data_IF_580243664637
#
_entry.id   IF_580243664637
#
_cell.length_a   1.000
_cell.length_b   1.000
_cell.length_c   1.000
_cell.angle_alpha   90.00
_cell.angle_beta   90.00
_cell.angle_gamma   90.00
#
_symmetry.space_group_name_H-M   'P 1'
#
loop_
_entity.id
_entity.type
_entity.pdbx_description
1 polymer ?
#
# COMPACT_ATOMS: atom_id res chain seq x y z
N UNK A 1 21.28 1.59 -14.48
CA UNK A 1 20.16 2.35 -14.62
C UNK A 1 19.90 2.33 -13.33
N UNK A 2 19.66 2.91 -12.20
CA UNK A 2 18.82 2.54 -10.50
C UNK A 2 17.40 2.71 -11.40
N UNK A 3 16.37 1.70 -11.14
CA UNK A 3 15.00 1.83 -11.10
C UNK A 3 14.39 2.83 -10.15
N UNK A 4 13.26 3.63 -11.14
CA UNK A 4 13.30 5.13 -9.68
C UNK A 4 12.18 4.12 -8.74
N UNK A 5 12.34 4.92 -7.73
CA UNK A 5 11.46 4.33 -6.83
C UNK A 5 10.14 4.76 -6.76
N UNK A 6 9.08 3.61 -6.11
CA UNK A 6 7.70 3.59 -6.35
C UNK A 6 7.03 4.48 -5.33
N UNK A 7 6.51 5.51 -5.41
CA UNK A 7 5.65 6.49 -4.65
C UNK A 7 4.25 5.84 -4.87
N UNK A 8 3.29 5.39 -3.63
CA UNK A 8 2.05 5.26 -4.12
C UNK A 8 1.32 5.75 -2.86
N UNK A 9 0.58 6.28 -3.24
CA UNK A 9 -0.26 7.68 -2.83
C UNK A 9 -1.85 7.17 -2.74
N UNK A 10 -2.41 7.15 -1.04
CA UNK A 10 -3.49 6.82 -0.92
C UNK A 10 -4.78 8.05 -1.26
N UNK A 11 -5.69 7.59 -1.98
CA UNK A 11 -6.51 8.40 -2.72
C UNK A 11 -8.31 7.70 -2.36
N UNK A 12 -9.03 8.83 -1.83
CA UNK A 12 -10.06 8.40 -1.16
C UNK A 12 -11.36 9.13 -2.30
N UNK A 13 -11.15 9.71 -3.30
CA UNK A 13 -11.75 9.94 -4.36
C UNK A 13 -10.96 11.04 -5.73
N UNK A 14 -11.40 11.29 -6.35
CA UNK A 14 -11.07 11.62 -7.89
C UNK A 14 -10.12 12.48 -7.75
N UNK A 15 -10.49 13.55 -6.86
CA UNK A 15 -9.64 15.09 -6.50
C UNK A 15 -8.32 14.82 -6.25
N UNK A 16 -8.49 14.11 -4.93
CA UNK A 16 -7.15 12.99 -4.66
C UNK A 16 -6.20 12.43 -5.77
N UNK A 17 -7.03 11.62 -6.07
CA UNK A 17 -6.40 11.05 -7.37
C UNK A 17 -5.29 11.60 -8.54
N UNK A 18 -5.99 12.39 -8.81
CA UNK A 18 -5.13 13.67 -9.84
C UNK A 18 -4.82 14.64 -9.19
N UNK A 19 -4.47 14.70 -7.37
CA UNK A 19 -3.46 16.01 -7.37
C UNK A 19 -2.08 14.91 -6.75
N UNK A 20 -2.70 13.62 -6.79
CA UNK A 20 -1.65 12.66 -6.74
C UNK A 20 -0.64 12.18 -7.21
N UNK A 21 -1.38 12.14 -9.29
CA UNK A 21 -0.84 11.91 -10.14
C UNK A 21 -0.02 12.81 -10.76
N UNK A 22 -0.87 13.96 -10.61
CA UNK A 22 0.14 15.35 -10.81
C UNK A 22 1.12 15.61 -10.03
N UNK A 23 1.36 15.46 -8.72
CA UNK A 23 2.51 15.03 -8.01
C UNK A 23 4.03 13.98 -7.83
N UNK A 24 3.38 13.66 -9.11
CA UNK A 24 4.23 12.64 -9.64
C UNK A 24 4.47 10.89 -8.83
N UNK A 25 3.27 10.49 -8.24
CA UNK A 25 2.67 9.60 -7.81
C UNK A 25 2.91 8.81 -9.11
N UNK A 26 3.27 7.03 -8.62
CA UNK A 26 3.50 5.94 -9.65
C UNK A 26 1.90 5.35 -9.51
N UNK A 27 1.71 4.89 -8.35
CA UNK A 27 0.32 3.71 -7.82
C UNK A 27 0.04 4.64 -7.07
N UNK A 28 -1.22 4.11 -6.84
CA UNK A 28 -2.82 4.82 -5.97
C UNK A 28 -3.00 3.58 -5.01
N UNK A 29 -2.94 3.76 -3.66
CA UNK A 29 -4.31 2.77 -3.20
C UNK A 29 -5.24 3.38 -3.06
N UNK A 30 -6.44 2.78 -3.54
CA UNK A 30 -8.27 3.31 -3.47
C UNK A 30 -8.52 3.05 -2.16
N UNK A 31 -8.98 3.60 -1.42
CA UNK A 31 -9.57 3.34 -0.08
C UNK A 31 -10.48 4.17 0.08
N UNK A 32 -11.82 3.69 1.33
CA UNK A 32 -12.47 4.84 2.01
C UNK A 32 -12.13 4.62 3.89
N UNK A 33 -12.81 5.32 4.10
CA UNK A 33 -13.08 5.60 6.10
C UNK A 33 -11.71 5.02 6.64
N UNK A 34 -10.56 6.17 6.39
CA UNK A 34 -9.57 5.89 6.82
C UNK A 34 -9.61 6.25 8.71
N UNK A 35 -10.59 6.21 9.09
CA UNK A 35 -11.11 5.86 10.33
C UNK A 35 -10.55 4.42 11.03
N UNK A 36 -11.38 3.45 10.06
CA UNK A 36 -10.94 2.07 9.74
C UNK A 36 -9.61 1.43 9.31
N UNK A 37 -8.94 2.71 9.18
CA UNK A 37 -7.36 2.56 8.73
C UNK A 37 -7.73 1.69 7.06
N UNK A 38 -9.07 2.35 6.44
CA UNK A 38 -9.58 2.35 5.21
C UNK A 38 -10.42 0.90 4.52
N UNK A 39 -11.06 0.89 3.90
CA UNK A 39 -12.04 -0.41 3.94
C UNK A 39 -12.32 0.15 2.43
N UNK A 40 -12.78 -0.84 1.76
CA UNK A 40 -13.39 -1.37 0.42
C UNK A 40 -13.99 0.28 -0.12
N UNK A 41 -13.84 1.25 -1.25
CA UNK A 41 -14.38 2.09 -1.44
C UNK A 41 -15.47 1.39 -2.72
N UNK A 42 -16.42 2.74 -2.95
CA UNK A 42 -17.62 2.55 -3.98
C UNK A 42 -17.09 2.39 -5.06
N UNK A 43 -18.01 1.22 -5.75
CA UNK A 43 -17.55 0.67 -7.29
C UNK A 43 -17.22 2.21 -7.71
N UNK A 44 -18.07 2.96 -7.95
CA UNK A 44 -18.54 4.20 -8.53
C UNK A 44 -17.19 4.97 -8.40
N UNK A 45 -16.61 4.97 -7.39
CA UNK A 45 -15.38 5.89 -6.83
C UNK A 45 -14.08 5.44 -7.51
N UNK A 46 -13.90 3.94 -7.85
CA UNK A 46 -12.85 3.30 -8.66
C UNK A 46 -12.96 3.90 -10.34
N UNK A 47 -14.50 3.76 -10.78
CA UNK A 47 -14.34 3.76 -12.11
C UNK A 47 -14.31 5.39 -12.08
N UNK A 48 -14.67 6.35 -11.63
CA UNK A 48 -14.53 7.33 -11.57
C UNK A 48 -12.93 7.59 -11.24
N UNK A 49 -12.61 7.13 -10.31
CA UNK A 49 -10.73 7.44 -10.52
C UNK A 49 -10.16 6.86 -11.64
N UNK A 50 -10.56 5.76 -11.98
CA UNK A 50 -9.85 5.49 -13.46
C UNK A 50 -10.28 5.79 -14.59
N UNK A 51 -11.29 6.59 -14.56
CA UNK A 51 -11.28 7.60 -15.80
C UNK A 51 -10.91 8.97 -16.14
N UNK A 52 -10.46 9.09 -14.68
CA UNK A 52 -9.12 10.80 -14.76
C UNK A 52 -8.19 10.32 -14.46
N UNK A 53 -7.10 9.46 -14.20
CA UNK A 53 -5.73 9.25 -14.09
C UNK A 53 -5.24 8.32 -14.65
N UNK A 54 -4.01 7.79 -15.32
CA UNK A 54 -3.45 7.11 -16.36
C UNK A 54 -2.26 5.92 -15.38
N UNK A 55 -2.13 6.10 -14.46
CA UNK A 55 -1.00 5.72 -13.50
C UNK A 55 -1.83 4.38 -12.80
N UNK A 56 -1.19 3.37 -12.31
CA UNK A 56 -1.58 1.93 -11.60
C UNK A 56 -3.04 2.05 -10.86
N UNK A 57 -3.61 1.53 -10.02
CA UNK A 57 -4.10 1.68 -9.40
C UNK A 57 -4.63 0.20 -8.53
N UNK A 58 -4.44 0.38 -7.12
CA UNK A 58 -4.82 -0.76 -5.82
C UNK A 58 -6.08 -0.72 -5.04
N UNK A 59 -6.29 -1.68 -5.18
CA UNK A 59 -8.24 -1.22 -5.21
C UNK A 59 -8.40 -2.10 -3.87
N UNK A 60 -8.25 -1.65 -2.68
CA UNK A 60 -8.79 -2.37 -0.61
C UNK A 60 -9.62 -2.90 -0.94
N UNK A 61 -9.61 -4.38 -0.64
CA UNK A 61 -10.62 -5.30 -0.44
C UNK A 61 -11.20 -5.81 1.13
N UNK A 62 -11.21 -4.86 1.93
CA UNK A 62 -11.62 -5.07 3.37
C UNK A 62 -12.57 -4.24 3.97
N UNK A 63 -13.80 -5.66 4.32
CA UNK A 63 -14.96 -4.86 4.52
C UNK A 63 -15.66 -4.10 6.23
N UNK A 64 -14.61 -4.36 7.19
CA UNK A 64 -14.91 -3.90 8.40
C UNK A 64 -13.31 -3.52 9.45
N UNK A 65 -13.41 -2.89 10.07
CA UNK A 65 -12.08 -2.53 10.98
C UNK A 65 -11.21 -4.11 11.07
N UNK A 66 -10.72 -3.97 11.34
CA UNK A 66 -9.63 -5.26 11.71
C UNK A 66 -8.93 -6.07 10.72
N UNK A 67 -8.75 -7.25 10.98
CA UNK A 67 -7.64 -8.12 9.78
C UNK A 67 -8.52 -9.17 10.26
N UNK A 68 -9.71 -9.79 10.36
CA UNK A 68 -10.73 -10.97 9.98
C UNK A 68 -11.42 -10.97 8.71
N UNK A 69 -11.52 -11.67 7.91
CA UNK A 69 -11.73 -11.58 6.21
C UNK A 69 -13.22 -11.63 6.81
N UNK A 70 -13.67 -12.25 7.76
CA UNK A 70 -15.11 -11.94 7.68
C UNK A 70 -16.13 -12.72 7.03
N UNK A 71 -17.25 -11.94 5.96
CA UNK A 71 -17.89 -12.47 5.09
C UNK A 71 -17.01 -12.67 3.87
N UNK A 72 -16.49 -13.87 3.73
CA UNK A 72 -15.49 -14.13 2.45
C UNK A 72 -16.34 -14.09 0.89
N UNK A 73 -17.75 -14.87 1.16
CA UNK A 73 -18.18 -14.72 -0.42
C UNK A 73 -18.68 -13.37 -0.58
N UNK A 74 -18.88 -12.45 0.50
CA UNK A 74 -19.12 -10.86 -0.13
C UNK A 74 -17.97 -10.53 -0.68
N UNK A 75 -16.94 -10.81 -0.06
CA UNK A 75 -15.46 -10.43 -0.27
C UNK A 75 -15.23 -10.66 -1.74
N UNK A 76 -15.33 -11.73 -2.49
CA UNK A 76 -16.01 -12.59 -3.59
C UNK A 76 -16.50 -11.74 -4.65
N UNK A 77 -17.95 -11.23 -4.08
CA UNK A 77 -18.71 -10.41 -4.87
C UNK A 77 -17.90 -8.93 -5.09
N UNK A 78 -17.77 -8.61 -4.30
CA UNK A 78 -17.03 -7.57 -4.06
C UNK A 78 -15.47 -7.50 -4.90
N UNK A 79 -15.08 -8.62 -5.35
CA UNK A 79 -13.43 -8.24 -5.58
C UNK A 79 -14.19 -7.96 -6.95
N UNK A 80 -15.33 -8.89 -7.45
CA UNK A 80 -16.04 -9.06 -8.93
C UNK A 80 -16.55 -7.76 -9.31
N UNK A 81 -16.89 -6.45 -8.55
CA UNK A 81 -18.07 -5.60 -8.51
C UNK A 81 -16.71 -4.75 -8.63
N UNK A 82 -15.50 -4.76 -8.05
CA UNK A 82 -14.38 -3.99 -8.26
C UNK A 82 -13.69 -4.07 -9.90
N UNK A 83 -13.64 -5.59 -10.41
CA UNK A 83 -13.17 -5.93 -11.32
C UNK A 83 -14.00 -5.29 -12.47
N UNK A 84 -15.17 -5.02 -12.52
CA UNK A 84 -16.07 -4.31 -13.50
C UNK A 84 -15.96 -2.76 -13.56
N UNK A 85 -15.58 -2.38 -12.13
CA UNK A 85 -15.60 -1.00 -12.00
C UNK A 85 -14.05 -0.62 -12.36
N UNK A 86 -13.21 -1.68 -13.06
CA UNK A 86 -12.06 -1.61 -14.01
C UNK A 86 -10.51 -1.70 -12.82
N UNK A 87 -10.79 -2.29 -11.59
CA UNK A 87 -10.11 -2.44 -10.73
C UNK A 87 -9.06 -3.59 -11.73
N UNK A 88 -7.71 -3.74 -11.76
CA UNK A 88 -6.74 -4.62 -12.17
C UNK A 88 -5.52 -4.92 -11.26
N UNK A 89 -5.72 -4.20 -10.45
CA UNK A 89 -4.75 -4.72 -8.85
C UNK A 89 -5.57 -4.64 -7.95
N UNK A 90 -5.16 -5.13 -6.74
CA UNK A 90 -5.99 -4.73 -5.13
C UNK A 90 -4.41 -5.12 -4.13
N UNK A 91 -5.28 -4.77 -3.27
CA UNK A 91 -4.64 -4.71 -1.51
C UNK A 91 -6.00 -5.43 -0.48
N UNK A 92 -5.06 -6.62 -0.26
CA UNK A 92 -6.16 -6.99 1.15
C UNK A 92 -5.03 -8.13 2.17
N UNK A 93 -5.11 -8.32 2.66
CA UNK A 93 -4.77 -9.56 3.95
C UNK A 93 -5.85 -10.11 4.85
N UNK A 94 -5.27 -11.21 5.31
CA UNK A 94 -6.31 -11.42 6.73
C UNK A 94 -5.77 -12.22 7.52
N UNK A 95 -5.96 -12.33 8.71
CA UNK A 95 -5.32 -12.90 10.26
C UNK A 95 -6.46 -13.74 10.75
N UNK A 96 -6.15 -15.10 11.11
CA UNK A 96 -6.86 -15.52 11.90
C UNK A 96 -6.79 -14.79 13.18
N UNK A 97 -7.80 -15.67 14.80
CA UNK A 97 -7.76 -15.22 15.63
C UNK A 97 -6.51 -15.44 16.59
N UNK A 98 -5.57 -16.26 16.03
CA UNK A 98 -4.59 -16.41 16.12
C UNK A 98 -3.20 -15.55 15.87
N UNK A 99 -3.27 -14.62 14.75
CA UNK A 99 -2.48 -14.05 14.40
C UNK A 99 -1.72 -14.57 13.36
N UNK A 100 -2.19 -16.03 12.58
CA UNK A 100 -1.94 -16.30 11.90
C UNK A 100 -2.87 -15.75 10.96
N UNK A 101 -1.91 -16.17 8.93
CA UNK A 101 -2.72 -16.06 7.64
C UNK A 101 -3.84 -16.72 7.52
N UNK A 102 -4.79 -16.57 7.41
CA UNK A 102 -6.00 -16.47 7.16
C UNK A 102 -5.91 -17.38 5.54
N UNK A 103 -5.22 -18.44 5.16
CA UNK A 103 -4.94 -18.62 4.11
C UNK A 103 -6.16 -19.22 3.49
N UNK A 104 -7.45 -19.80 4.05
CA UNK A 104 -8.50 -20.16 3.22
C UNK A 104 -9.11 -18.80 2.71
N UNK A 105 -9.59 -17.82 3.53
CA UNK A 105 -9.76 -16.74 3.00
C UNK A 105 -9.25 -15.97 1.94
N UNK A 106 -7.70 -15.88 2.49
CA UNK A 106 -6.86 -15.77 0.73
C UNK A 106 -7.10 -16.38 -0.27
N UNK A 107 -6.74 -17.26 -0.60
CA UNK A 107 -6.92 -18.55 -1.41
C UNK A 107 -8.63 -18.34 -1.91
N UNK A 108 -9.33 -17.92 -1.80
CA UNK A 108 -10.93 -17.64 -2.25
C UNK A 108 -10.98 -16.31 -2.89
N UNK A 109 -10.58 -15.36 -2.24
CA UNK A 109 -10.37 -14.15 -3.17
C UNK A 109 -9.26 -14.31 -3.86
N UNK A 110 -7.94 -14.22 -4.07
CA UNK A 110 -7.06 -14.56 -5.36
C UNK A 110 -7.87 -15.71 -6.12
N UNK A 111 -8.57 -16.10 -6.03
CA UNK A 111 -9.06 -17.00 -6.98
C UNK A 111 -10.14 -16.34 -7.92
N UNK A 112 -10.96 -15.47 -7.25
CA UNK A 112 -12.19 -14.59 -7.78
C UNK A 112 -11.07 -13.51 -8.84
N UNK A 113 -9.51 -12.95 -8.19
CA UNK A 113 -8.37 -12.31 -9.04
C UNK A 113 -8.30 -12.51 -10.59
N UNK A 114 -8.41 -13.59 -10.76
CA UNK A 114 -7.68 -14.54 -11.91
C UNK A 114 -6.66 -13.97 -12.59
N UNK A 115 -5.70 -14.27 -11.26
CA UNK A 115 -4.01 -13.84 -11.65
C UNK A 115 -4.11 -12.18 -11.41
N UNK A 116 -4.73 -11.24 -11.05
CA UNK A 116 -4.53 -10.05 -11.04
C UNK A 116 -3.43 -9.42 -10.32
N UNK A 117 -2.37 -8.65 -9.96
CA UNK A 117 -1.23 -8.08 -9.21
C UNK A 117 -2.22 -7.82 -8.03
N UNK A 118 -1.66 -8.52 -6.45
CA UNK A 118 -2.29 -7.71 -5.04
C UNK A 118 -1.21 -7.73 -4.17
N UNK A 119 -1.01 -6.59 -3.16
CA UNK A 119 -0.71 -6.32 -2.49
C UNK A 119 -0.93 -7.25 -0.61
N UNK A 120 -0.22 -7.78 -0.27
CA UNK A 120 -0.50 -8.10 1.36
C UNK A 120 -0.46 -6.78 2.13
N UNK A 121 -1.35 -6.28 2.92
CA UNK A 121 -1.09 -5.12 3.48
C UNK A 121 -0.42 -5.07 4.94
N UNK A 122 -0.84 -3.94 5.28
CA UNK A 122 -0.27 -4.12 6.88
C UNK A 122 -0.48 -5.27 7.82
N UNK A 123 -1.47 -5.51 7.52
CA UNK A 123 -2.51 -7.08 8.51
C UNK A 123 -0.60 -7.68 9.16
N UNK A 124 0.49 -7.67 7.89
CA UNK A 124 1.85 -8.31 8.57
C UNK A 124 2.21 -7.99 9.55
N UNK A 125 2.13 -6.76 9.89
CA UNK A 125 2.62 -5.60 10.87
C UNK A 125 2.67 -6.55 12.17
N UNK A 126 0.90 -7.18 12.34
CA UNK A 126 0.04 -7.68 13.24
C UNK A 126 0.20 -9.20 13.47
N UNK A 127 0.96 -10.42 12.65
CA UNK A 127 0.94 -10.84 12.66
C UNK A 127 1.92 -11.44 13.59
N UNK A 128 1.61 -12.79 14.07
CA UNK A 128 2.23 -13.41 15.16
C UNK A 128 3.72 -13.94 15.15
N UNK A 129 3.61 -14.24 13.87
CA UNK A 129 5.30 -14.44 12.65
C UNK A 129 5.14 -14.38 11.58
N UNK A 130 5.62 -13.33 11.24
CA UNK A 130 5.63 -12.88 9.45
C UNK A 130 6.52 -13.79 9.03
N UNK A 131 7.55 -14.45 9.21
CA UNK A 131 7.68 -15.64 8.30
C UNK A 131 7.19 -16.55 7.96
N UNK A 132 6.49 -17.33 8.89
CA UNK A 132 5.24 -18.50 8.68
C UNK A 132 4.21 -17.71 7.94
N UNK A 133 3.79 -16.37 8.25
CA UNK A 133 2.80 -16.02 7.10
C UNK A 133 3.70 -15.84 5.70
N UNK A 134 4.89 -15.16 5.62
CA UNK A 134 5.15 -15.43 4.26
C UNK A 134 5.67 -16.93 3.29
N UNK A 135 5.64 -17.42 4.17
CA UNK A 135 6.27 -18.91 3.50
C UNK A 135 4.83 -19.48 3.17
N UNK A 136 3.72 -19.09 3.71
CA UNK A 136 2.64 -19.50 3.60
C UNK A 136 1.76 -19.25 2.51
N UNK A 137 2.26 -17.84 2.42
CA UNK A 137 1.57 -16.88 1.16
C UNK A 137 2.42 -17.26 -0.29
N UNK A 138 4.15 -17.75 0.31
CA UNK A 138 4.87 -18.01 -1.22
C UNK A 138 4.02 -18.50 -2.36
N UNK A 139 4.18 -18.59 -3.34
CA UNK A 139 3.80 -19.14 -4.71
C UNK A 139 2.52 -18.62 -4.87
N UNK A 140 1.19 -18.28 -3.93
CA UNK A 140 0.20 -17.73 -4.25
C UNK A 140 0.21 -16.63 -5.68
N UNK A 141 -0.68 -17.09 -6.57
CA UNK A 141 -0.80 -16.26 -7.70
C UNK A 141 -1.05 -14.75 -7.80
N UNK A 142 -0.15 -13.73 -8.57
CA UNK A 142 -0.32 -12.31 -8.04
C UNK A 142 0.31 -11.64 -6.91
N UNK A 143 0.62 -12.32 -5.84
CA UNK A 143 1.30 -11.41 -4.91
C UNK A 143 2.31 -10.85 -5.20
N UNK A 144 2.55 -9.87 -5.27
CA UNK A 144 3.70 -9.12 -5.88
C UNK A 144 4.48 -8.34 -4.59
N UNK A 145 3.37 -7.66 -3.68
CA UNK A 145 3.85 -7.00 -2.86
C UNK A 145 3.70 -6.74 -1.34
N UNK A 146 4.35 -6.52 -0.25
CA UNK A 146 3.58 -6.47 0.99
C UNK A 146 4.28 -5.74 1.43
N UNK A 147 2.93 -4.50 1.70
CA UNK A 147 3.00 -3.16 2.58
C UNK A 147 3.29 -3.56 3.63
N UNK A 148 4.16 -2.95 4.41
CA UNK A 148 4.09 -2.81 6.26
C UNK A 148 5.47 -1.56 6.16
N UNK A 149 5.14 -1.56 7.63
CA UNK A 149 5.83 -0.77 8.02
C UNK A 149 6.89 -1.03 9.23
N UNK A 150 7.07 -2.86 9.00
CA UNK A 150 7.98 -3.21 9.74
C UNK A 150 7.52 -3.78 11.14
N UNK A 151 6.83 -2.90 12.10
CA UNK A 151 6.21 -3.29 13.46
C UNK A 151 4.96 -2.60 13.15
N UNK A 152 3.88 -3.32 14.09
CA UNK A 152 2.77 -2.91 14.43
C UNK A 152 2.68 -1.47 14.94
N UNK A 153 3.42 -0.75 15.29
CA UNK A 153 3.43 0.80 16.17
C UNK A 153 4.08 1.68 14.84
N UNK A 154 4.59 1.23 13.36
CA UNK A 154 4.80 2.03 12.57
C UNK A 154 6.55 1.81 11.64
N UNK A 155 6.90 2.58 11.35
CA UNK A 155 8.19 2.77 10.89
C UNK A 155 8.86 2.76 11.76
N UNK A 156 9.05 4.02 12.91
CA UNK A 156 10.15 3.87 13.33
C UNK A 156 10.70 3.18 14.17
N UNK A 157 9.60 1.97 14.74
CA UNK A 157 9.81 0.80 15.78
C UNK A 157 9.97 -0.59 14.61
N UNK A 158 10.13 -0.05 13.18
CA UNK A 158 10.18 -1.13 12.61
C UNK A 158 11.35 -1.36 11.41
N UNK A 159 12.32 0.45 11.32
CA UNK A 159 13.18 0.14 10.86
C UNK A 159 14.28 -0.95 10.29
N UNK A 160 14.38 -1.59 12.19
CA UNK A 160 15.17 -3.10 12.13
C UNK A 160 14.64 -4.33 10.83
N UNK A 161 13.50 -4.86 11.52
CA UNK A 161 12.85 -5.45 10.61
C UNK A 161 12.98 -5.05 9.35
N UNK A 162 12.62 -3.95 8.43
CA UNK A 162 12.61 -3.57 6.80
C UNK A 162 13.75 -3.76 6.95
N UNK A 163 15.15 -3.80 7.55
CA UNK A 163 16.50 -3.32 6.83
C UNK A 163 16.51 -5.07 7.25
N UNK A 164 16.34 -6.01 7.81
CA UNK A 164 16.77 -7.51 7.87
C UNK A 164 15.49 -8.15 6.67
N UNK A 165 14.51 -7.70 6.79
CA UNK A 165 13.62 -8.65 5.63
C UNK A 165 14.12 -7.52 3.91
N UNK A 166 14.77 -6.93 3.86
CA UNK A 166 15.73 -6.47 2.55
C UNK A 166 16.97 -7.14 2.02
N UNK A 167 17.42 -7.47 3.33
CA UNK A 167 18.64 -8.56 3.13
C UNK A 167 18.08 -9.74 2.56
N UNK A 168 17.00 -10.26 2.72
CA UNK A 168 16.51 -11.76 2.65
C UNK A 168 15.97 -11.90 0.84
N UNK A 169 16.31 -11.13 0.24
CA UNK A 169 15.35 -10.57 -1.00
C UNK A 169 15.95 -11.73 -2.26
N UNK A 170 15.11 -11.99 -2.50
CA UNK A 170 15.22 -13.69 -3.48
C UNK A 170 15.16 -14.47 -2.50
N UNK A 171 14.96 -14.81 -1.30
CA UNK A 171 14.73 -16.03 -0.82
C UNK A 171 13.34 -16.54 -0.59
N UNK A 172 12.75 -17.83 -0.89
CA UNK A 172 11.42 -18.21 -0.53
C UNK A 172 10.84 -17.23 0.62
N UNK A 173 9.83 -16.74 -0.13
CA UNK A 173 8.53 -15.67 0.84
C UNK A 173 9.07 -14.59 0.77
N UNK A 174 10.18 -13.98 0.49
CA UNK A 174 11.02 -12.95 0.20
C UNK A 174 11.32 -12.05 -1.19
N UNK A 175 10.42 -12.37 -2.25
CA UNK A 175 10.90 -12.06 -4.05
C UNK A 175 9.76 -11.22 -4.04
N UNK A 176 8.85 -10.61 -3.34
CA UNK A 176 7.97 -9.60 -2.86
C UNK A 176 8.57 -8.51 -3.39
N UNK A 177 8.16 -7.45 -3.70
CA UNK A 177 8.39 -5.87 -3.30
C UNK A 177 8.13 -5.48 -1.93
N UNK A 178 8.78 -4.90 -1.17
CA UNK A 178 8.58 -4.47 0.28
C UNK A 178 8.14 -2.95 0.09
N UNK A 179 6.70 -2.53 0.54
CA UNK A 179 6.12 -1.09 0.16
C UNK A 179 6.30 -0.85 1.64
N UNK A 180 6.82 0.11 1.88
CA UNK A 180 6.94 0.76 3.08
C UNK A 180 5.74 2.09 3.41
N UNK A 181 5.36 1.52 4.39
CA UNK A 181 4.30 2.45 5.02
C UNK A 181 3.53 2.72 6.21
N UNK A 182 2.68 2.89 6.50
CA UNK A 182 2.86 3.34 8.27
C UNK A 182 3.39 3.89 8.89
N UNK A 183 2.95 5.12 9.11
CA UNK A 183 4.11 6.53 9.93
C UNK A 183 4.89 6.80 9.08
N UNK A 184 5.27 6.45 8.39
CA UNK A 184 6.55 6.89 7.34
C UNK A 184 6.49 8.30 6.84
N UNK A 185 7.85 8.86 7.16
CA UNK A 185 8.63 10.10 7.39
C UNK A 185 9.41 10.36 6.35
N UNK A 186 9.65 10.95 5.43
CA UNK A 186 10.79 12.18 5.10
C UNK A 186 12.19 11.35 5.56
N UNK A 187 12.65 11.69 6.71
CA UNK A 187 13.67 12.01 7.49
C UNK A 187 14.23 9.60 7.29
N UNK A 188 12.91 9.08 7.37
CA UNK A 188 13.50 7.52 7.16
C UNK A 188 13.73 7.48 5.98
N UNK A 189 13.33 7.97 4.46
CA UNK A 189 14.10 7.90 3.30
C UNK A 189 15.34 7.49 3.03
N UNK A 190 16.26 8.24 2.98
CA UNK A 190 17.63 8.32 3.36
C UNK A 190 18.33 6.69 3.10
N UNK A 191 17.76 6.21 4.54
CA UNK A 191 18.49 5.03 5.34
C UNK A 191 17.65 3.73 4.72
N UNK A 192 16.14 4.22 4.55
CA UNK A 192 15.59 3.05 3.54
C UNK A 192 15.90 2.86 2.16
N UNK A 193 16.21 3.59 1.90
CA UNK A 193 17.05 3.54 0.03
C UNK A 193 17.97 2.61 0.21
N UNK A 194 19.30 3.56 1.30
CA UNK A 194 20.56 2.86 1.45
C UNK A 194 20.63 0.78 2.64
N UNK A 195 19.26 0.52 2.50
CA UNK A 195 18.43 -0.20 2.78
C UNK A 195 18.13 -1.53 1.60
N UNK A 196 18.12 -0.99 0.41
CA UNK A 196 18.18 -1.36 -0.76
C UNK A 196 15.79 -1.33 -1.13
N UNK A 197 15.49 -0.56 0.12
CA UNK A 197 14.00 -0.72 -0.49
C UNK A 197 13.44 0.72 -1.16
N UNK A 198 12.63 0.46 -2.13
CA UNK A 198 12.97 1.22 -3.32
C UNK A 198 11.01 1.14 -3.54
N UNK A 199 10.14 0.95 -2.70
CA UNK A 199 8.97 1.12 -2.63
C UNK A 199 8.10 1.46 -1.58
N UNK A 200 7.52 2.97 -1.87
CA UNK A 200 6.97 4.05 -0.54
C UNK A 200 5.68 4.23 -0.37
N UNK A 201 4.95 3.95 0.92
CA UNK A 201 3.74 4.11 0.92
C UNK A 201 2.85 5.30 1.95
N UNK A 202 2.44 6.51 0.82
CA UNK A 202 2.06 7.84 1.95
C UNK A 202 0.32 7.83 1.86
N UNK A 203 -0.02 8.55 3.01
CA UNK A 203 -1.49 8.89 3.70
C UNK A 203 -1.80 10.11 3.96
N UNK A 204 -1.78 9.91 4.98
CA UNK A 204 -1.58 11.35 5.86
C UNK A 204 -0.62 12.09 5.44
N UNK A 205 0.75 11.89 5.33
CA UNK A 205 1.91 12.43 5.17
C UNK A 205 1.76 13.48 3.49
N UNK A 206 0.87 13.24 2.80
CA UNK A 206 0.43 14.10 1.58
C UNK A 206 -0.59 15.07 1.65
N UNK A 207 -1.19 14.94 3.01
CA UNK A 207 -2.00 15.80 3.12
C UNK A 207 -2.08 16.33 4.19
N UNK A 208 -1.69 18.10 3.94
CA UNK A 208 -1.45 19.11 4.72
C UNK A 208 -2.05 19.07 6.09
N UNK A 209 -3.33 19.13 5.21
CA UNK A 209 -4.84 19.19 6.79
C UNK A 209 -4.64 17.93 7.95
N UNK A 210 -4.19 17.00 7.43
CA UNK A 210 -4.13 15.18 7.99
C UNK A 210 -5.51 14.64 6.58
N UNK A 211 -6.12 13.50 7.52
CA UNK A 211 -7.11 12.88 7.12
C UNK A 211 -8.31 13.75 6.65
N UNK A 212 -8.43 15.13 7.17
CA UNK A 212 -9.49 15.87 6.49
C UNK A 212 -9.17 17.05 5.87
N UNK A 213 -7.93 16.80 5.20
CA UNK A 213 -7.92 17.52 4.03
C UNK A 213 -7.67 16.33 2.47
N UNK A 214 -7.96 17.80 1.78
CA UNK A 214 -7.31 16.96 0.15
C UNK A 214 -5.71 16.57 0.25
N UNK A 215 -5.25 15.18 -0.42
CA UNK A 215 -4.10 15.05 -1.20
C UNK A 215 -3.42 16.52 -1.96
N UNK A 216 -2.54 16.96 -1.49
CA UNK A 216 -1.63 17.95 -1.90
C UNK A 216 -0.83 17.87 -3.08
N UNK A 217 -0.86 17.47 -4.29
CA UNK A 217 0.79 17.63 -5.45
C UNK A 217 1.29 18.32 -4.81
N UNK A 218 1.80 19.23 -4.01
CA UNK A 218 3.17 20.06 -4.24
C UNK A 218 4.00 19.10 -2.75
N UNK A 219 3.13 18.38 -1.76
CA UNK A 219 3.53 17.40 -1.00
C UNK A 219 3.87 15.95 -1.60
N UNK A 220 3.09 15.91 -2.12
CA UNK A 220 3.63 14.69 -3.43
C UNK A 220 4.64 14.74 -4.20
N UNK A 221 5.22 16.15 -4.92
CA UNK A 221 5.91 16.41 -5.36
C UNK A 221 7.33 16.32 -4.34
N UNK A 222 6.98 17.05 -3.41
CA UNK A 222 8.17 16.91 -2.26
C UNK A 222 8.73 15.80 -2.04
N UNK A 223 7.76 14.44 -1.87
CA UNK A 223 7.97 12.96 -1.61
C UNK A 223 8.86 12.49 -2.71
N UNK A 224 8.37 13.09 -4.24
CA UNK A 224 8.90 12.47 -4.99
C UNK A 224 10.29 13.03 -5.30
N UNK A 225 10.59 14.44 -5.07
CA UNK A 225 12.04 14.99 -5.11
C UNK A 225 12.86 14.24 -4.17
N UNK A 226 12.26 14.20 -3.19
CA UNK A 226 13.15 13.02 -2.01
C UNK A 226 13.66 12.16 -2.59
N UNK A 227 12.97 11.11 -2.72
CA UNK A 227 12.86 9.61 -3.78
C UNK A 227 13.99 9.49 -4.94
N UNK A 228 13.75 10.72 -5.73
CA UNK A 228 14.45 11.02 -7.15
C UNK A 228 16.03 11.55 -6.53
N UNK A 229 16.74 11.69 -5.38
CA UNK A 229 18.06 12.25 -4.84
C UNK A 229 17.78 13.82 -5.35
N UNK A 230 16.69 14.34 -5.63
CA UNK A 230 17.07 15.98 -6.06
C UNK A 230 17.27 16.58 -4.51
N UNK A 231 18.16 17.23 -4.31
CA UNK A 231 17.92 18.12 -3.07
C UNK A 231 17.33 19.05 -3.31
N UNK A 232 16.66 18.82 -1.72
CA UNK A 232 15.22 19.55 -1.17
C UNK A 232 16.08 20.77 -1.22
N UNK A 233 16.19 22.05 -1.93
CA UNK A 233 16.50 23.61 -1.93
C UNK A 233 15.29 24.03 -0.82
N UNK A 234 16.00 24.25 0.43
CA UNK A 234 15.27 25.15 1.33
C UNK A 234 14.61 25.89 1.05
N UNK A 235 13.45 26.04 0.22
CA UNK A 235 12.33 28.13 0.44
C UNK A 235 13.01 28.57 1.24
N UNK A 236 13.40 29.43 0.88
CA UNK A 236 14.27 31.10 1.08
C UNK A 236 12.69 31.54 1.59
N UNK A 237 12.69 31.69 2.48
CA UNK A 237 11.25 32.51 2.70
C UNK A 237 11.87 33.79 2.31
N UNK A 238 11.07 34.90 1.60
CA UNK A 238 11.48 36.60 1.35
C UNK A 238 11.14 36.65 2.53
N UNK A 239 11.98 37.88 2.99
CA UNK A 239 12.46 38.48 4.20
C UNK A 239 11.61 39.76 3.80
#
# INVERSE_FOLDING_TARGET
MSKRAVLEVIALDVEDAVAAQAGGADRLELVTDMAADGLTPPAATVAGIRAAVDIDLRVMLRLADGFAAGDVDRLVRVAHEMRDAGADQFVFGFLDPAGAVDLAAVERVVAALDGCPWTFHRAIDRAADRDALRGRLAGLPGLDTYLTAGAAAGVDAGLSTLAAEARRDGQPGYGQQILVGGGLRLDHVPRLLADGLEAFHIGGAARPGGWRGPVSAAEVARWRSVLDGDAVRPELSPV
#
